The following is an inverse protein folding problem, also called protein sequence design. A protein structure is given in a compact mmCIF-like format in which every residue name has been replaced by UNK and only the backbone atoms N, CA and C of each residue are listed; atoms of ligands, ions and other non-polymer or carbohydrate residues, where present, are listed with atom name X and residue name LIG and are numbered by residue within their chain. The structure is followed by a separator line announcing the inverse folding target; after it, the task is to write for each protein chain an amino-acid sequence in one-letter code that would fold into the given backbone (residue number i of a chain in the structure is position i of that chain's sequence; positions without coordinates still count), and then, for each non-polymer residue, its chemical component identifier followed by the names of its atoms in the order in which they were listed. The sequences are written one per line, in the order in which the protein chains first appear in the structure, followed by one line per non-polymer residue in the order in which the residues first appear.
data_IF_653370733748
#
_entry.id   IF_653370733748
#
_cell.length_a   1.000
_cell.length_b   1.000
_cell.length_c   1.000
_cell.angle_alpha   90.00
_cell.angle_beta   90.00
_cell.angle_gamma   90.00
#
_symmetry.space_group_name_H-M   'P 1'
#
loop_
_entity.id
_entity.type
_entity.pdbx_description
1 polymer ?
#
# COMPACT_ATOMS: atom_id res chain seq x y z
N UNK A 1 11.77 -3.88 -23.51
CA UNK A 1 11.39 -3.23 -22.60
C UNK A 1 12.30 -2.67 -21.94
N UNK A 2 12.41 -1.70 -21.33
CA UNK A 2 13.51 -1.03 -19.97
C UNK A 2 12.74 -1.69 -18.74
N UNK A 3 13.76 -2.38 -18.22
CA UNK A 3 13.19 -2.45 -16.27
C UNK A 3 14.09 -2.23 -15.71
N UNK A 4 13.51 -1.47 -14.74
CA UNK A 4 14.33 -0.25 -13.45
C UNK A 4 14.17 -1.20 -12.00
N UNK A 5 14.95 -1.33 -11.42
CA UNK A 5 14.66 -1.59 -9.92
C UNK A 5 14.68 -0.50 -8.90
N UNK A 6 14.75 0.12 -8.05
CA UNK A 6 14.97 0.35 -7.00
C UNK A 6 14.42 0.06 -5.45
N UNK A 7 15.28 0.50 -4.38
CA UNK A 7 14.76 -0.09 -2.88
C UNK A 7 14.23 0.83 -1.65
N UNK A 8 13.66 0.59 -1.00
CA UNK A 8 13.02 1.33 0.15
C UNK A 8 13.22 0.98 1.47
N UNK A 9 14.20 1.30 2.07
CA UNK A 9 14.79 0.95 3.45
C UNK A 9 13.71 0.86 4.52
N UNK A 10 13.52 0.05 5.27
CA UNK A 10 12.65 0.30 6.89
C UNK A 10 13.18 1.80 7.30
N UNK A 11 12.65 2.10 8.65
CA UNK A 11 13.03 3.05 9.11
C UNK A 11 11.43 3.05 10.14
N UNK A 12 12.03 3.61 12.10
CA UNK A 12 11.55 3.77 12.43
C UNK A 12 11.76 4.65 13.41
N UNK A 13 10.66 5.93 13.92
CA UNK A 13 11.14 6.35 14.51
C UNK A 13 10.12 6.55 15.89
N UNK A 14 10.79 6.33 17.43
CA UNK A 14 9.86 5.97 18.59
C UNK A 14 10.23 6.73 19.37
N UNK A 15 10.93 7.75 19.14
CA UNK A 15 10.63 9.47 20.05
C UNK A 15 9.45 9.42 20.43
N UNK A 16 9.29 10.18 21.89
CA UNK A 16 8.35 10.35 22.38
C UNK A 16 7.22 9.23 23.17
N UNK A 17 5.87 9.54 22.92
CA UNK A 17 4.58 8.46 23.36
C UNK A 17 4.47 7.51 22.54
N UNK A 18 4.49 6.13 22.83
CA UNK A 18 3.80 4.91 21.54
C UNK A 18 2.74 5.54 20.50
N UNK A 19 1.85 6.38 20.78
CA UNK A 19 0.83 6.78 19.77
C UNK A 19 1.79 8.01 18.69
N UNK A 20 2.70 8.05 19.66
CA UNK A 20 3.35 9.30 18.64
C UNK A 20 4.33 8.26 17.34
N UNK A 21 5.07 7.22 17.68
CA UNK A 21 5.65 6.42 17.10
C UNK A 21 5.24 6.38 15.64
N UNK A 22 6.22 6.50 14.82
CA UNK A 22 6.22 6.38 13.24
C UNK A 22 7.12 5.24 12.23
N UNK A 23 6.49 4.44 11.77
CA UNK A 23 7.23 3.46 11.07
C UNK A 23 7.07 3.90 9.82
N UNK A 24 7.73 3.64 8.89
CA UNK A 24 7.69 3.62 7.60
C UNK A 24 8.88 2.83 6.55
N UNK A 25 8.95 3.21 5.36
CA UNK A 25 9.88 3.32 4.06
C UNK A 25 10.23 4.07 3.37
N UNK A 26 12.01 4.82 3.34
CA UNK A 26 12.54 5.68 2.56
C UNK A 26 13.81 5.20 1.60
N UNK A 27 14.07 6.05 0.97
CA UNK A 27 15.22 5.53 -0.13
C UNK A 27 15.10 6.46 -1.47
N UNK A 28 15.73 5.95 -2.22
CA UNK A 28 16.32 6.72 -3.42
C UNK A 28 15.24 6.37 -4.48
N UNK A 29 14.55 6.30 -5.23
CA UNK A 29 13.94 6.45 -6.52
C UNK A 29 14.12 6.55 -7.95
N UNK A 30 15.71 6.73 -8.17
CA UNK A 30 16.78 6.84 -9.24
C UNK A 30 15.85 8.57 -9.96
N UNK A 31 15.31 8.20 -10.88
CA UNK A 31 14.52 9.45 -11.73
C UNK A 31 13.84 10.12 -11.01
N UNK A 32 12.71 9.39 -9.99
CA UNK A 32 11.98 10.13 -9.00
C UNK A 32 12.39 10.80 -7.71
N UNK A 33 13.56 10.58 -7.34
CA UNK A 33 14.19 11.12 -6.49
C UNK A 33 14.34 10.62 -4.97
N UNK A 34 14.10 11.21 -3.60
CA UNK A 34 13.54 10.76 -2.53
C UNK A 34 12.58 10.53 -2.32
N UNK A 35 12.00 9.31 -2.06
CA UNK A 35 10.95 8.67 -1.58
C UNK A 35 10.62 8.67 -0.27
N UNK A 36 9.45 8.77 0.60
CA UNK A 36 9.20 8.61 1.91
C UNK A 36 7.74 8.13 2.19
N UNK A 37 7.79 6.84 2.44
CA UNK A 37 6.24 6.60 3.04
C UNK A 37 6.30 6.02 4.63
N UNK A 38 5.30 6.62 5.01
CA UNK A 38 4.91 7.03 6.93
C UNK A 38 3.51 6.44 7.14
N UNK A 39 3.88 5.17 8.00
CA UNK A 39 2.47 4.88 8.62
C UNK A 39 2.93 4.68 9.64
N UNK A 40 2.15 4.84 10.92
CA UNK A 40 0.80 6.00 10.53
C UNK A 40 1.38 7.04 10.34
N UNK A 41 1.07 7.80 9.10
CA UNK A 41 1.59 9.80 9.74
C UNK A 41 0.67 10.21 10.37
N UNK A 42 -0.81 10.06 10.35
CA UNK A 42 -1.90 10.70 11.25
C UNK A 42 -2.89 9.10 12.36
N UNK A 43 -3.42 9.71 12.86
CA UNK A 43 -4.32 8.69 13.89
C UNK A 43 -5.67 9.64 14.12
N UNK A 44 -6.95 8.69 13.40
CA UNK A 44 -7.94 9.73 13.89
C UNK A 44 -9.35 8.82 14.24
N UNK A 45 -9.34 8.48 15.12
CA UNK A 45 -9.83 7.72 15.80
C UNK A 45 -9.61 6.04 15.72
N UNK A 46 -10.43 5.36 14.84
CA UNK A 46 -10.05 4.66 14.89
C UNK A 46 -9.17 4.40 13.35
N UNK A 47 -9.13 4.91 12.73
CA UNK A 47 -8.50 5.07 11.78
C UNK A 47 -7.05 5.51 11.47
N UNK A 48 -6.15 4.75 10.62
CA UNK A 48 -4.71 5.09 10.57
C UNK A 48 -4.58 5.69 9.41
N UNK A 49 -3.58 7.02 9.02
CA UNK A 49 -3.27 7.49 7.90
C UNK A 49 -1.71 6.88 7.07
N UNK A 50 -1.71 6.57 6.01
CA UNK A 50 -0.38 6.17 5.65
C UNK A 50 0.29 7.85 4.60
N UNK A 51 1.09 8.02 4.47
CA UNK A 51 1.14 9.10 3.73
C UNK A 51 2.56 8.75 3.06
N UNK A 52 2.57 9.24 1.69
CA UNK A 52 3.83 8.85 0.65
C UNK A 52 4.15 10.53 0.39
N UNK A 53 5.29 11.12 0.74
CA UNK A 53 5.95 12.06 0.17
C UNK A 53 7.13 11.90 -1.04
N UNK A 54 7.52 12.73 -1.62
CA UNK A 54 8.98 12.40 -2.24
C UNK A 54 9.07 13.80 -3.08
N UNK A 55 10.15 14.34 -3.53
CA UNK A 55 10.90 15.37 -4.08
C UNK A 55 10.31 15.33 -5.67
N UNK A 56 9.32 14.24 -6.42
CA UNK A 56 8.99 14.56 -7.89
C UNK A 56 7.89 13.68 -7.81
N UNK A 57 7.51 12.93 -6.78
CA UNK A 57 6.22 11.84 -6.49
C UNK A 57 4.98 12.45 -6.10
N UNK A 58 3.62 13.26 -6.53
CA UNK A 58 2.55 13.66 -5.57
C UNK A 58 2.19 13.57 -4.37
N UNK A 59 2.49 14.36 -3.19
CA UNK A 59 1.99 13.68 -2.46
C UNK A 59 0.73 12.73 -1.90
N UNK A 60 1.33 11.55 -1.65
CA UNK A 60 -0.14 10.31 -1.78
C UNK A 60 -0.68 9.85 -0.45
N UNK A 61 -1.87 9.65 0.02
CA UNK A 61 -2.33 9.52 1.45
C UNK A 61 -3.67 8.12 0.96
N UNK A 62 -3.03 7.28 2.21
CA UNK A 62 -4.40 6.23 2.53
C UNK A 62 -4.90 6.41 3.62
N UNK A 63 -6.48 6.43 3.79
CA UNK A 63 -7.12 6.70 5.19
C UNK A 63 -7.59 4.98 5.17
N UNK A 64 -7.61 4.46 6.30
CA UNK A 64 -8.42 3.53 6.35
C UNK A 64 -8.33 2.92 8.04
N UNK A 65 -9.48 2.03 8.16
CA UNK A 65 -9.64 1.28 9.25
C UNK A 65 -8.25 0.89 10.03
N UNK A 66 -8.30 1.40 11.36
CA UNK A 66 -6.55 1.12 11.72
C UNK A 66 -6.51 -0.51 11.85
N UNK A 67 -5.21 -1.16 11.45
CA UNK A 67 -5.13 -2.96 11.74
C UNK A 67 -3.74 -3.10 12.48
N UNK A 68 -3.60 -3.19 13.34
CA UNK A 68 -2.17 -3.12 14.15
C UNK A 68 -1.36 -1.40 13.69
N UNK A 69 -0.91 -1.35 12.87
CA UNK A 69 -0.40 0.04 12.52
C UNK A 69 -0.10 0.54 11.34
N UNK A 70 -0.74 -0.51 10.45
CA UNK A 70 -1.38 0.15 9.10
C UNK A 70 -2.84 0.32 8.87
N UNK A 71 -2.81 1.12 7.72
CA UNK A 71 -5.02 1.28 7.47
C UNK A 71 -5.09 -0.38 6.57
N UNK A 72 -6.27 -0.73 7.09
CA UNK A 72 -7.13 -1.72 6.33
C UNK A 72 -7.65 -0.79 4.97
N UNK A 73 -8.13 -1.96 3.98
CA UNK A 73 -8.68 -1.64 2.67
C UNK A 73 -10.21 -1.08 3.08
N UNK A 74 -10.16 -1.61 4.52
CA UNK A 74 -11.84 -1.38 4.59
C UNK A 74 -12.57 -0.23 5.32
N UNK A 75 -13.68 0.44 4.15
CA UNK A 75 -13.77 1.84 4.11
C UNK A 75 -12.78 2.72 4.34
N UNK A 76 -11.43 2.49 3.52
CA UNK A 76 -10.48 3.43 2.61
C UNK A 76 -10.96 4.11 1.86
N UNK A 77 -10.25 5.41 1.88
CA UNK A 77 -9.91 6.30 1.12
C UNK A 77 -8.83 6.91 0.47
N UNK A 78 -8.59 7.20 -1.13
CA UNK A 78 -7.07 7.17 -1.14
C UNK A 78 -7.65 8.53 -2.15
N UNK A 79 -6.31 9.42 -1.54
CA UNK A 79 -5.99 10.89 -2.06
C UNK A 79 -4.59 10.71 -2.71
N UNK A 80 -4.85 11.79 -3.93
CA UNK A 80 -3.29 11.84 -4.95
C UNK A 80 -3.00 13.44 -5.23
N UNK A 81 -2.60 13.98 -5.03
CA UNK A 81 -1.71 15.78 -4.74
C UNK A 81 -3.40 16.79 -4.27
N UNK A 82 -3.83 16.21 -3.14
CA UNK A 82 -5.17 16.66 -2.63
C UNK A 82 -6.39 16.08 -3.23
N UNK A 83 -6.54 15.00 -4.29
CA UNK A 83 -7.49 15.11 -5.46
C UNK A 83 -7.94 13.42 -4.35
N UNK A 84 -9.43 13.48 -4.36
CA UNK A 84 -9.84 12.30 -4.19
C UNK A 84 -9.74 11.14 -5.10
N UNK A 85 -9.33 9.99 -4.92
CA UNK A 85 -9.24 8.59 -6.05
C UNK A 85 -10.30 7.75 -5.83
N UNK A 86 -10.82 7.61 -6.39
CA UNK A 86 -12.26 6.49 -6.57
C UNK A 86 -11.69 4.69 -6.68
N UNK A 87 -11.53 4.12 -5.37
CA UNK A 87 -11.59 2.97 -5.13
C UNK A 87 -12.29 1.91 -5.60
N UNK A 88 -12.27 0.99 -5.89
CA UNK A 88 -13.32 -0.43 -5.97
C UNK A 88 -12.65 -1.86 -6.05
N UNK A 89 -13.52 -2.41 -5.19
CA UNK A 89 -13.27 -4.06 -4.69
C UNK A 89 -14.07 -4.57 -4.70
N UNK A 90 -13.69 -5.84 -5.23
CA UNK A 90 -14.75 -6.95 -4.95
C UNK A 90 -14.06 -8.33 -4.33
N UNK A 91 -14.43 -7.96 -2.57
CA UNK A 91 -13.74 -8.90 -1.83
C UNK A 91 -13.92 -10.50 -1.95
N UNK A 92 -15.18 -10.65 -2.36
CA UNK A 92 -15.81 -11.87 -2.92
C UNK A 92 -15.25 -13.01 -3.93
N UNK A 93 -14.58 -12.16 -4.78
CA UNK A 93 -13.68 -12.99 -6.08
C UNK A 93 -12.96 -13.69 -5.58
N UNK A 94 -13.16 -15.07 -6.31
CA UNK A 94 -12.87 -16.33 -6.31
C UNK A 94 -11.27 -16.15 -6.44
N UNK A 95 -10.56 -15.84 -7.42
CA UNK A 95 -9.13 -15.06 -8.04
C UNK A 95 -8.53 -13.88 -6.86
N UNK A 96 -7.21 -13.98 -7.55
CA UNK A 96 -6.77 -12.76 -7.01
C UNK A 96 -6.43 -11.56 -7.69
N UNK A 97 -6.79 -12.01 -9.00
CA UNK A 97 -7.11 -10.99 -9.63
C UNK A 97 -8.20 -9.88 -9.74
N UNK A 98 -9.38 -10.98 -9.52
CA UNK A 98 -10.33 -10.53 -9.12
C UNK A 98 -10.79 -9.87 -7.96
N UNK A 99 -10.15 -9.97 -7.09
CA UNK A 99 -9.82 -9.42 -5.60
C UNK A 99 -9.47 -7.72 -5.13
N UNK A 100 -8.91 -8.12 -6.66
CA UNK A 100 -7.58 -6.39 -6.89
C UNK A 100 -8.58 -5.23 -6.81
N UNK A 101 -7.75 -4.53 -5.97
CA UNK A 101 -7.95 -2.92 -5.81
C UNK A 101 -8.23 -2.09 -7.25
N UNK A 102 -9.24 -1.65 -7.75
CA UNK A 102 -9.35 -0.99 -9.10
C UNK A 102 -8.90 0.44 -8.32
N UNK A 103 -8.75 1.12 -9.17
CA UNK A 103 -8.29 2.79 -8.54
C UNK A 103 -8.43 3.57 -10.13
N UNK A 104 -9.14 4.26 -10.20
CA UNK A 104 -9.16 5.13 -11.39
C UNK A 104 -8.64 6.63 -10.88
N UNK A 105 -7.55 7.47 -11.67
CA UNK A 105 -6.74 8.83 -11.45
C UNK A 105 -6.71 9.36 -12.65
N UNK A 106 -7.15 10.55 -12.95
CA UNK A 106 -7.50 11.02 -14.24
C UNK A 106 -7.40 10.34 -15.47
N UNK A 107 -8.40 9.64 -15.61
CA UNK A 107 -8.85 9.19 -16.46
C UNK A 107 -8.23 7.33 -16.51
N UNK A 108 -7.31 7.53 -15.87
CA UNK A 108 -6.32 6.02 -15.80
C UNK A 108 -6.79 5.13 -14.91
N UNK A 109 -7.35 3.66 -15.86
CA UNK A 109 -7.36 2.90 -14.59
C UNK A 109 -6.37 1.62 -14.02
N UNK A 110 -6.27 1.66 -13.00
CA UNK A 110 -5.16 1.38 -12.25
C UNK A 110 -5.75 0.01 -11.66
N UNK A 111 -4.74 -1.28 -11.48
CA UNK A 111 -5.00 -2.80 -10.69
C UNK A 111 -3.94 -2.40 -9.89
N UNK A 112 -4.34 -2.55 -8.52
CA UNK A 112 -3.85 -3.38 -7.61
C UNK A 112 -4.11 -4.76 -7.12
N UNK A 113 -2.96 -5.72 -7.24
CA UNK A 113 -3.30 -7.01 -7.12
C UNK A 113 -1.95 -8.03 -6.19
N UNK A 114 -2.48 -9.12 -5.58
CA UNK A 114 -1.52 -9.74 -4.63
C UNK A 114 -0.61 -10.97 -6.03
N UNK A 115 0.29 -10.94 -6.35
CA UNK A 115 1.21 -11.53 -7.26
C UNK A 115 1.58 -12.79 -6.41
N UNK A 116 1.60 -13.31 -5.16
CA UNK A 116 1.53 -14.63 -4.62
C UNK A 116 0.31 -14.82 -3.65
N UNK A 117 0.59 -15.78 -2.93
CA UNK A 117 -0.20 -16.40 -2.26
C UNK A 117 -0.37 -15.31 -0.83
N UNK A 118 1.12 -14.61 -0.53
CA UNK A 118 1.45 -14.20 0.55
C UNK A 118 1.24 -12.53 0.57
N UNK A 119 1.44 -11.83 1.69
CA UNK A 119 0.94 -10.77 1.55
C UNK A 119 2.72 -9.70 1.53
N UNK A 120 3.34 -10.07 0.79
CA UNK A 120 5.11 -9.79 0.45
C UNK A 120 4.56 -9.47 -1.36
N UNK A 121 4.14 -9.69 -1.70
CA UNK A 121 4.37 -9.79 -2.84
C UNK A 121 2.85 -9.10 -3.70
N UNK A 122 3.23 -7.99 -4.53
CA UNK A 122 2.42 -7.04 -5.37
C UNK A 122 2.54 -6.84 -6.55
N UNK A 123 1.63 -6.33 -7.51
CA UNK A 123 1.80 -5.72 -8.77
C UNK A 123 0.86 -4.46 -8.95
N UNK A 124 1.08 -3.76 -8.88
CA UNK A 124 0.29 -2.41 -9.90
C UNK A 124 0.40 -2.53 -11.40
N UNK A 125 -0.93 -2.66 -11.71
CA UNK A 125 -0.77 -2.72 -13.00
C UNK A 125 -1.63 -1.59 -13.68
N UNK A 126 -1.27 -1.10 -14.96
CA UNK A 126 -1.78 -0.17 -15.71
C UNK A 126 -1.74 -0.63 -17.49
N UNK A 127 -2.37 -0.05 -18.14
CA UNK A 127 -1.87 -0.11 -19.64
C UNK A 127 -0.37 0.11 -20.04
N UNK A 128 0.32 -0.77 -20.41
CA UNK A 128 1.43 -0.66 -20.67
C UNK A 128 3.23 -0.90 -20.00
N UNK A 129 2.34 -0.50 -18.42
CA UNK A 129 2.79 -0.10 -17.17
C UNK A 129 2.75 -0.98 -16.22
N UNK A 130 3.91 -2.16 -15.45
CA UNK A 130 4.05 -2.95 -14.16
C UNK A 130 4.85 -2.45 -13.20
N UNK A 131 3.97 -2.22 -12.26
CA UNK A 131 5.14 -2.04 -10.68
C UNK A 131 4.93 -3.27 -10.19
N UNK A 132 5.89 -3.78 -9.76
CA UNK A 132 5.85 -4.83 -8.83
C UNK A 132 6.85 -4.42 -7.64
N UNK A 133 5.80 -4.90 -6.51
CA UNK A 133 6.47 -4.55 -5.21
C UNK A 133 6.84 -5.82 -4.37
N UNK A 134 8.33 -5.70 -3.77
CA UNK A 134 8.54 -7.54 -2.82
C UNK A 134 8.66 -6.75 -1.80
N UNK A 135 8.09 -7.33 -0.53
CA UNK A 135 8.83 -6.57 0.73
C UNK A 135 10.02 -7.95 1.29
N UNK A 136 10.62 -7.70 1.42
CA UNK A 136 11.70 -8.75 2.24
C UNK A 136 12.29 -8.47 3.89
N UNK A 137 12.82 -9.27 4.21
CA UNK A 137 13.30 -9.09 5.54
C UNK A 137 12.36 -9.26 6.52
N UNK A 138 13.11 -8.93 7.95
CA UNK A 138 11.96 -9.10 8.98
C UNK A 138 12.93 -7.92 10.01
N UNK A 139 11.99 -7.54 11.06
CA UNK A 139 12.58 -6.62 11.95
C UNK A 139 13.10 -5.39 11.06
N UNK A 140 14.48 -4.94 11.70
CA UNK A 140 14.55 -3.24 11.58
C UNK A 140 15.67 -3.97 9.80
N UNK A 141 15.77 -5.07 9.42
CA UNK A 141 16.66 -4.78 8.23
C UNK A 141 15.29 -5.13 7.03
N UNK A 142 14.26 -5.02 7.55
CA UNK A 142 12.71 -4.75 6.06
C UNK A 142 13.32 -4.15 5.21
N UNK A 143 13.05 -4.10 3.93
CA UNK A 143 12.82 -3.36 2.50
C UNK A 143 12.15 -3.92 2.18
N UNK A 144 11.21 -2.78 0.73
CA UNK A 144 10.56 -2.88 -0.70
C UNK A 144 11.52 -2.95 -1.66
N UNK A 145 11.53 -4.12 -2.45
CA UNK A 145 12.13 -3.42 -3.94
C UNK A 145 10.98 -3.54 -4.77
N UNK A 146 10.95 -2.33 -5.85
CA UNK A 146 10.25 -2.16 -6.54
C UNK A 146 10.80 -2.34 -7.91
N UNK A 147 9.98 -2.77 -8.57
CA UNK A 147 10.71 -3.61 -10.17
C UNK A 147 9.87 -2.49 -11.15
N UNK A 148 10.09 -2.03 -11.92
CA UNK A 148 9.59 -1.25 -12.82
C UNK A 148 9.51 -1.70 -14.65
N UNK A 149 8.24 -1.97 -15.03
CA UNK A 149 8.62 -2.29 -16.35
C UNK A 149 7.31 -1.51 -17.19
N UNK A 150 8.28 -0.83 -18.27
CA UNK A 150 7.68 0.38 -19.17
C UNK A 150 7.61 2.14 -18.73
N UNK A 151 6.94 2.89 -19.39
CA UNK A 151 6.57 3.90 -19.23
C UNK A 151 5.88 4.67 -18.22
N UNK A 152 6.89 4.62 -17.08
CA UNK A 152 6.01 5.24 -15.32
C UNK A 152 5.87 6.68 -15.40
N UNK A 153 5.40 7.32 -15.20
CA UNK A 153 4.72 8.47 -14.51
C UNK A 153 5.25 8.62 -12.58
N UNK A 154 5.35 9.87 -12.03
CA UNK A 154 5.00 10.02 -10.97
C UNK A 154 4.11 9.52 -10.25
N UNK A 155 2.85 9.15 -10.65
CA UNK A 155 1.90 8.81 -10.13
C UNK A 155 1.84 7.60 -9.71
N UNK A 156 2.00 6.74 -10.89
CA UNK A 156 2.31 5.30 -10.61
C UNK A 156 3.22 4.66 -9.27
N UNK A 157 3.94 5.75 -9.34
CA UNK A 157 5.79 5.76 -8.26
C UNK A 157 4.62 5.73 -6.78
N UNK A 158 3.92 6.87 -6.68
CA UNK A 158 3.43 6.90 -5.70
C UNK A 158 2.30 6.60 -4.83
N UNK A 159 1.29 5.77 -5.96
CA UNK A 159 0.37 4.80 -5.81
C UNK A 159 0.82 3.37 -5.64
N UNK A 160 2.26 2.99 -5.80
CA UNK A 160 2.65 1.79 -5.45
C UNK A 160 3.11 1.35 -4.41
N UNK A 161 3.89 3.09 -3.78
CA UNK A 161 4.66 3.52 -3.01
C UNK A 161 3.44 3.52 -1.52
N UNK A 162 2.35 3.90 -1.39
CA UNK A 162 1.38 4.07 -0.59
C UNK A 162 0.89 2.47 -0.15
N UNK A 163 0.18 1.75 -0.85
CA UNK A 163 0.27 0.32 -1.02
C UNK A 163 1.10 -0.50 0.29
N UNK A 164 2.50 -0.30 0.44
CA UNK A 164 3.46 -0.50 0.80
C UNK A 164 3.28 -0.62 2.64
N UNK A 165 2.49 0.97 2.64
CA UNK A 165 1.94 0.81 3.97
C UNK A 165 0.55 0.56 4.36
N UNK A 166 0.23 -0.19 3.92
CA UNK A 166 -1.39 -0.75 3.62
C UNK A 166 -1.30 -2.29 4.13
N UNK A 167 -2.34 -2.39 4.92
CA UNK A 167 -2.44 -3.58 5.25
C UNK A 167 -3.79 -4.65 4.02
N UNK A 168 -2.69 -5.17 3.23
CA UNK A 168 -3.16 -5.81 1.94
C UNK A 168 -3.71 -7.35 2.15
N UNK A 169 -3.68 -7.85 3.73
CA UNK A 169 -4.45 -9.12 3.94
C UNK A 169 -5.48 -9.57 3.18
N UNK A 170 -6.33 -8.76 2.93
CA UNK A 170 -7.65 -8.50 2.46
C UNK A 170 -7.66 -8.94 1.10
N UNK A 171 -6.49 -8.85 0.05
CA UNK A 171 -6.06 -9.24 -1.28
C UNK A 171 -5.97 -10.47 -1.07
N UNK A 172 -5.47 -11.56 -0.21
CA UNK A 172 -4.90 -12.73 0.30
C UNK A 172 -5.89 -13.73 0.24
N UNK A 173 -6.29 -15.01 -0.22
CA UNK A 173 -7.16 -16.08 0.42
C UNK A 173 -7.36 -16.15 1.81
N UNK A 174 -6.12 -15.95 2.37
CA UNK A 174 -6.12 -16.22 3.99
C UNK A 174 -6.50 -15.02 4.34
N UNK A 175 -6.68 -13.71 4.23
CA UNK A 175 -7.53 -12.54 5.03
C UNK A 175 -9.03 -12.78 4.61
N UNK A 176 -9.61 -13.55 3.78
CA UNK A 176 -10.41 -13.73 3.31
C UNK A 176 -11.54 -14.33 4.63
N UNK A 177 -10.87 -15.39 5.15
CA UNK A 177 -11.00 -16.54 5.89
C UNK A 177 -11.16 -16.02 6.98
N UNK A 178 -9.66 -15.58 7.48
CA UNK A 178 -9.46 -14.83 9.00
C UNK A 178 -10.68 -13.66 9.51
N UNK A 179 -11.31 -13.21 8.35
CA UNK A 179 -12.39 -12.34 8.80
C UNK A 179 -13.40 -12.61 9.06
N UNK A 180 -13.33 -14.02 8.68
CA UNK A 180 -14.94 -14.53 9.47
C UNK A 180 -14.81 -15.14 10.30
N UNK A 181 -13.66 -15.98 11.13
CA UNK A 181 -13.52 -16.18 11.91
C UNK A 181 -13.10 -15.40 13.12
N UNK A 182 -12.99 -14.08 12.74
CA UNK A 182 -12.98 -12.71 13.97
C UNK A 182 -14.45 -12.57 14.25
N UNK A 183 -15.28 -12.62 13.37
CA UNK A 183 -16.74 -12.26 13.31
C UNK A 183 -17.69 -13.23 13.98
N UNK A 184 -17.58 -14.29 14.32
CA UNK A 184 -18.42 -15.49 15.01
C UNK A 184 -17.87 -15.59 16.66
N UNK A 185 -17.09 -15.28 16.95
CA UNK A 185 -16.81 -15.06 18.26
C UNK A 185 -17.00 -14.01 18.86
N UNK A 186 -18.24 -13.04 18.62
CA UNK A 186 -18.62 -11.74 19.52
C UNK A 186 -19.97 -11.81 19.18
N UNK A 187 -20.92 -12.90 18.75
CA UNK A 187 -22.02 -13.26 18.76
C UNK A 187 -22.17 -14.70 19.48
N UNK A 188 -21.75 -15.05 20.31
CA UNK A 188 -22.54 -16.25 21.76
C UNK A 188 -21.94 -15.49 22.85
N UNK A 189 -22.75 -14.12 23.30
CA UNK A 189 -22.96 -13.75 25.05
C UNK A 189 -24.53 -13.43 24.84
#
# INVERSE_FOLDING_TARGET
MEQRTFTLGYWEDRSGHRLDWKFGYRGEASSFGRIEVVYPARRHGDHHVTEVTGDRVPTTTFDGWAYVRTPSLLFASLTLGGAGVRLRRNRWAQTRAGRAVKMQVEGRSYRYQATSGGTKNHALIRDGVEIRTQHHGRGKAKKVTFTITGAVTPTDVALAAVMCGVDTRNLTRNGAIRSVFSRSLTWLD
#
